data_IF_392119046684
#
_entry.id   IF_392119046684
#
_cell.length_a   1.000
_cell.length_b   1.000
_cell.length_c   1.000
_cell.angle_alpha   90.00
_cell.angle_beta   90.00
_cell.angle_gamma   90.00
#
_symmetry.space_group_name_H-M   'P 1'
#
loop_
_entity.id
_entity.type
_entity.pdbx_description
1 polymer ?
#
# COMPACT_ATOMS: atom_id res chain seq x y z
N UNK A 1 6.73 4.93 20.16
CA UNK A 1 6.10 3.87 19.70
C UNK A 1 4.99 4.30 19.98
N UNK A 2 3.79 4.06 19.09
CA UNK A 2 2.58 4.78 18.86
C UNK A 2 1.49 4.54 19.88
N UNK A 3 1.40 5.39 20.55
CA UNK A 3 0.21 5.00 21.66
C UNK A 3 -1.56 5.23 20.85
N UNK A 4 -1.25 6.22 19.95
CA UNK A 4 -2.73 6.19 19.18
C UNK A 4 -3.34 5.17 18.72
N UNK A 5 -2.37 3.75 18.55
CA UNK A 5 -2.40 2.69 17.69
C UNK A 5 -2.46 1.44 18.44
N UNK A 6 -2.53 1.59 19.98
CA UNK A 6 -2.17 0.77 20.93
C UNK A 6 -1.08 -0.05 21.15
N UNK A 7 0.38 0.52 20.60
CA UNK A 7 1.37 0.14 21.07
C UNK A 7 1.96 1.11 22.09
N UNK A 8 1.82 0.68 23.00
CA UNK A 8 2.65 1.26 24.33
C UNK A 8 3.54 0.21 24.92
N UNK A 9 4.01 1.50 26.04
CA UNK A 9 5.57 0.72 26.72
C UNK A 9 5.40 -0.42 27.61
N UNK A 10 4.38 -1.82 27.16
CA UNK A 10 4.51 -2.64 27.98
C UNK A 10 6.02 -3.03 27.54
N UNK A 11 6.34 -3.96 28.59
CA UNK A 11 7.86 -4.79 28.24
C UNK A 11 7.33 -5.99 27.28
N UNK A 12 6.41 -6.52 26.76
CA UNK A 12 6.32 -7.17 25.52
C UNK A 12 5.28 -6.31 24.52
N UNK A 13 5.88 -5.43 24.04
CA UNK A 13 4.61 -4.79 22.44
C UNK A 13 3.80 -5.62 21.91
N UNK A 14 3.37 -6.36 22.28
CA UNK A 14 2.84 -8.04 21.26
C UNK A 14 2.02 -7.51 19.96
N UNK A 15 2.47 -8.04 18.49
CA UNK A 15 2.00 -7.55 17.48
C UNK A 15 0.51 -7.96 17.72
N UNK A 16 0.13 -9.10 18.70
CA UNK A 16 -1.78 -9.05 18.49
C UNK A 16 -2.28 -7.70 18.59
N UNK A 17 -1.93 -6.89 18.56
CA UNK A 17 -2.59 -5.41 18.91
C UNK A 17 -3.24 -5.36 17.19
N UNK A 18 -3.08 -5.98 16.05
CA UNK A 18 -3.35 -6.12 14.41
C UNK A 18 -4.16 -6.99 14.55
N UNK A 19 -5.04 -7.12 14.33
CA UNK A 19 -6.20 -8.70 13.48
C UNK A 19 -5.27 -8.80 12.76
N UNK A 20 -4.92 -10.38 12.68
CA UNK A 20 -4.66 -11.41 11.55
C UNK A 20 -5.03 -10.93 10.37
N UNK A 21 -4.16 -11.07 9.55
CA UNK A 21 -4.14 -10.56 7.37
C UNK A 21 -3.65 -11.99 6.29
N UNK A 22 -4.97 -12.78 6.49
CA UNK A 22 -4.47 -13.30 5.06
C UNK A 22 -4.04 -12.95 4.15
N UNK A 23 -2.92 -12.25 3.77
CA UNK A 23 -2.64 -11.66 2.99
C UNK A 23 -2.42 -12.35 1.33
N UNK A 24 -3.30 -12.47 0.37
CA UNK A 24 -3.45 -13.21 -0.77
C UNK A 24 -1.67 -13.20 -1.28
N UNK A 25 -1.52 -14.03 -2.10
CA UNK A 25 -0.53 -14.50 -3.37
C UNK A 25 -0.96 -14.54 -4.44
N UNK A 26 -0.38 -13.65 -5.08
CA UNK A 26 -0.69 -13.95 -7.05
C UNK A 26 0.00 -15.05 -7.07
N UNK A 27 -0.72 -15.68 -8.55
CA UNK A 27 -0.39 -16.72 -9.36
C UNK A 27 1.04 -16.19 -10.38
N UNK A 28 2.16 -16.36 -10.63
CA UNK A 28 3.00 -15.61 -11.33
C UNK A 28 3.23 -17.06 -11.96
N UNK A 29 2.62 -18.04 -12.85
CA UNK A 29 3.07 -18.59 -13.66
C UNK A 29 2.22 -18.35 -15.24
N UNK A 30 1.64 -16.89 -15.41
CA UNK A 30 2.18 -16.79 -16.68
C UNK A 30 3.57 -16.01 -17.16
N UNK A 31 3.82 -16.06 -18.83
CA UNK A 31 5.30 -15.93 -19.13
C UNK A 31 5.97 -14.84 -18.72
N UNK A 32 4.95 -13.41 -18.91
CA UNK A 32 5.62 -12.67 -18.03
C UNK A 32 5.76 -12.33 -17.11
N UNK A 33 4.76 -12.62 -16.14
CA UNK A 33 5.60 -12.80 -14.55
C UNK A 33 6.78 -13.61 -14.43
N UNK A 34 6.50 -14.88 -14.73
CA UNK A 34 7.90 -15.85 -14.98
C UNK A 34 9.10 -15.15 -15.49
N UNK A 35 8.88 -14.23 -16.53
CA UNK A 35 10.34 -13.52 -16.64
C UNK A 35 10.63 -12.06 -16.03
N UNK A 36 9.82 -11.60 -15.14
CA UNK A 36 10.08 -10.85 -14.14
C UNK A 36 10.33 -10.89 -13.05
N UNK A 37 10.18 -12.29 -12.63
CA UNK A 37 10.31 -13.43 -11.47
C UNK A 37 12.02 -13.53 -11.52
N UNK A 38 12.45 -13.92 -12.92
CA UNK A 38 13.88 -14.41 -13.14
C UNK A 38 14.59 -13.26 -13.31
N UNK A 39 14.42 -12.30 -14.08
CA UNK A 39 14.56 -11.11 -13.83
C UNK A 39 15.32 -10.96 -12.13
N UNK A 40 14.32 -10.41 -11.52
CA UNK A 40 14.24 -10.24 -9.82
C UNK A 40 15.54 -11.25 -9.01
N UNK A 41 15.29 -12.90 -9.69
CA UNK A 41 16.46 -13.34 -8.74
C UNK A 41 17.64 -13.26 -9.19
N UNK A 42 18.11 -12.77 -10.50
CA UNK A 42 19.10 -12.79 -11.42
C UNK A 42 19.52 -10.96 -10.87
N UNK A 43 18.41 -10.24 -10.69
CA UNK A 43 19.29 -9.12 -9.88
C UNK A 43 19.76 -9.66 -8.27
N UNK A 44 19.20 -10.03 -7.99
CA UNK A 44 19.61 -10.26 -6.14
C UNK A 44 20.21 -10.77 -5.94
N UNK A 45 20.87 -12.17 -7.00
CA UNK A 45 21.92 -12.83 -6.96
C UNK A 45 23.33 -12.29 -7.10
N UNK A 46 23.27 -11.15 -8.34
CA UNK A 46 24.33 -9.78 -8.62
C UNK A 46 24.47 -9.29 -6.77
N UNK A 47 23.43 -9.07 -6.62
CA UNK A 47 23.41 -8.07 -5.28
C UNK A 47 24.26 -8.66 -4.24
N UNK A 48 23.85 -10.00 -3.84
CA UNK A 48 24.16 -10.99 -2.97
C UNK A 48 26.25 -10.77 -2.93
N UNK A 49 26.21 -10.68 -4.42
CA UNK A 49 27.99 -11.17 -4.46
C UNK A 49 28.88 -9.57 -3.87
N UNK A 50 28.20 -8.65 -4.05
CA UNK A 50 28.77 -7.10 -4.02
C UNK A 50 28.23 -6.30 -2.69
N UNK A 51 26.62 -6.98 -2.33
CA UNK A 51 26.22 -6.06 -0.85
C UNK A 51 25.92 -6.82 -0.06
N UNK A 52 26.48 -7.08 1.50
CA UNK A 52 26.00 -8.11 2.13
C UNK A 52 24.45 -8.04 2.61
N UNK A 53 23.59 -8.75 2.73
CA UNK A 53 22.48 -8.78 3.06
C UNK A 53 22.32 -8.53 4.28
N UNK A 54 23.53 -8.98 4.91
CA UNK A 54 23.42 -8.62 6.50
C UNK A 54 24.23 -7.20 7.10
N UNK A 55 23.82 -6.38 5.77
CA UNK A 55 24.35 -4.82 6.06
C UNK A 55 23.21 -4.22 6.26
N UNK A 56 23.51 -3.05 6.53
CA UNK A 56 22.82 -2.31 7.58
C UNK A 56 21.42 -1.49 6.36
N UNK A 57 19.96 -0.87 7.15
CA UNK A 57 19.12 -0.39 5.92
C UNK A 57 19.34 -0.36 4.73
N UNK A 58 20.66 0.73 4.46
CA UNK A 58 20.44 1.27 3.43
C UNK A 58 20.75 -0.01 2.12
N UNK A 59 21.89 -0.93 2.61
CA UNK A 59 21.98 -1.92 2.20
C UNK A 59 20.97 -2.82 1.54
N UNK A 60 19.96 -3.41 2.49
CA UNK A 60 19.02 -4.02 2.65
C UNK A 60 17.76 -3.34 1.89
N UNK A 61 17.68 -1.71 1.78
CA UNK A 61 16.77 -1.05 0.93
C UNK A 61 17.07 -1.46 -0.36
N UNK A 62 18.32 -1.96 -0.88
CA UNK A 62 18.62 -1.75 -2.52
C UNK A 62 18.17 -3.92 -2.67
N UNK A 63 17.70 -4.44 -1.90
CA UNK A 63 16.88 -5.45 -2.16
C UNK A 63 15.50 -5.80 -1.98
N UNK A 64 14.81 -4.69 -1.17
CA UNK A 64 13.81 -3.89 -1.23
C UNK A 64 13.56 -3.78 -2.39
N UNK A 65 14.10 -2.59 -2.94
CA UNK A 65 13.82 -1.92 -4.60
C UNK A 65 13.31 -2.82 -5.10
N UNK A 66 14.62 -3.84 -5.45
CA UNK A 66 14.62 -5.23 -6.86
C UNK A 66 13.06 -5.71 -6.76
N UNK A 67 12.63 -5.97 -5.29
CA UNK A 67 11.21 -6.82 -5.22
C UNK A 67 10.02 -5.70 -5.51
N UNK A 68 10.14 -4.48 -5.30
CA UNK A 68 9.34 -3.44 -5.05
C UNK A 68 9.38 -2.78 -7.00
N UNK A 69 10.31 -2.72 -7.70
CA UNK A 69 10.26 -2.66 -9.21
C UNK A 69 9.85 -3.76 -9.97
N UNK A 70 10.09 -4.96 -9.22
CA UNK A 70 9.70 -6.21 -10.18
C UNK A 70 8.05 -5.94 -9.77
N UNK A 71 7.51 -6.05 -9.03
CA UNK A 71 6.27 -5.80 -8.35
C UNK A 71 5.70 -4.89 -9.12
N UNK A 72 5.79 -3.36 -9.42
CA UNK A 72 5.22 -2.30 -9.79
C UNK A 72 5.56 -2.94 -11.16
N UNK A 73 6.20 -3.62 -12.04
CA UNK A 73 6.51 -4.12 -13.12
C UNK A 73 5.33 -4.86 -13.95
N UNK A 74 4.76 -6.04 -13.13
CA UNK A 74 3.82 -6.11 -12.97
C UNK A 74 2.26 -5.61 -13.82
N UNK A 75 2.52 -4.36 -13.65
CA UNK A 75 1.50 -4.01 -14.09
C UNK A 75 1.42 -2.75 -14.46
N UNK A 76 2.34 -3.03 -15.55
CA UNK A 76 3.22 -1.51 -16.32
C UNK A 76 2.12 -0.24 -17.19
N UNK A 77 2.68 0.61 -16.41
CA UNK A 77 1.85 1.56 -16.33
C UNK A 77 1.17 2.52 -15.55
N UNK A 78 0.36 1.45 -14.73
CA UNK A 78 -0.42 1.49 -13.50
C UNK A 78 0.08 2.13 -12.33
N UNK A 79 1.79 2.06 -12.21
CA UNK A 79 1.82 2.47 -10.67
C UNK A 79 3.26 3.08 -11.17
N UNK A 80 3.77 3.71 -9.97
CA UNK A 80 4.79 4.44 -9.62
C UNK A 80 5.33 4.64 -8.51
N UNK A 81 7.21 3.61 -8.49
CA UNK A 81 7.63 3.35 -7.78
C UNK A 81 8.44 5.18 -6.81
N UNK A 82 8.43 5.43 -5.75
CA UNK A 82 9.00 6.72 -5.26
C UNK A 82 9.87 6.94 -3.78
N UNK A 83 11.26 6.27 -4.51
CA UNK A 83 11.56 6.14 -3.35
C UNK A 83 11.84 7.64 -2.41
N UNK A 84 12.13 7.75 -0.79
CA UNK A 84 12.10 8.62 -0.20
C UNK A 84 10.70 9.73 0.07
N UNK A 85 9.29 9.23 -0.97
CA UNK A 85 8.28 10.15 -0.69
C UNK A 85 8.10 10.69 0.78
N UNK A 86 7.83 12.09 0.16
CA UNK A 86 7.17 12.38 1.62
C UNK A 86 5.56 12.20 1.56
N UNK A 87 5.63 11.49 2.80
CA UNK A 87 3.78 11.18 3.45
C UNK A 87 3.74 12.38 4.40
N UNK A 88 2.74 13.20 4.14
CA UNK A 88 1.83 14.48 5.29
C UNK A 88 0.66 13.66 5.22
N UNK A 89 0.05 13.89 6.73
CA UNK A 89 -1.51 14.06 7.02
C UNK A 89 -1.39 14.37 8.78
N UNK A 90 -2.31 13.91 9.45
CA UNK A 90 -3.01 14.42 10.61
C UNK A 90 -1.82 14.03 11.82
N UNK A 91 -1.44 12.79 11.43
CA UNK A 91 -0.51 11.78 12.54
C UNK A 91 0.79 11.49 12.01
N UNK A 92 0.71 11.81 10.71
CA UNK A 92 2.33 10.92 10.22
C UNK A 92 2.65 11.44 9.23
N UNK A 93 3.97 12.07 9.60
CA UNK A 93 4.74 12.70 8.57
C UNK A 93 6.02 12.13 8.17
N UNK A 94 6.56 12.52 7.28
CA UNK A 94 7.91 12.42 6.87
C UNK A 94 8.30 11.82 5.61
N UNK A 95 9.67 11.34 5.31
CA UNK A 95 9.96 9.81 4.21
C UNK A 95 9.49 8.81 4.20
N UNK A 96 9.36 8.38 4.04
CA UNK A 96 9.19 6.42 3.45
C UNK A 96 10.60 6.12 2.63
N UNK A 97 10.74 5.22 3.14
CA UNK A 97 11.56 4.30 2.27
C UNK A 97 11.21 4.16 1.06
N UNK A 98 10.19 3.53 0.74
CA UNK A 98 9.52 3.30 -0.54
C UNK A 98 8.28 3.86 -0.60
N UNK A 99 7.48 4.76 -0.98
CA UNK A 99 5.73 4.84 -2.00
C UNK A 99 5.88 4.10 -3.22
N UNK A 100 4.76 3.78 -3.25
CA UNK A 100 3.81 3.67 -4.19
C UNK A 100 2.71 4.34 -4.49
N UNK A 101 2.70 4.81 -5.75
CA UNK A 101 1.23 5.57 -6.36
C UNK A 101 0.73 5.17 -7.68
N UNK A 102 -0.34 5.24 -7.18
CA UNK A 102 -1.35 4.54 -8.70
C UNK A 102 -1.29 6.26 -9.77
N UNK A 103 -0.44 5.55 -10.78
CA UNK A 103 -0.41 6.88 -12.08
C UNK A 103 -1.24 7.64 -12.25
N UNK A 104 -2.72 6.91 -12.23
CA UNK A 104 -3.64 7.53 -13.15
C UNK A 104 -4.06 8.72 -12.05
N UNK A 105 -4.43 8.53 -10.38
CA UNK A 105 -4.63 9.74 -9.41
C UNK A 105 -3.43 10.17 -8.57
N UNK A 106 -2.23 10.05 -8.99
CA UNK A 106 -0.92 10.29 -8.23
C UNK A 106 -1.55 9.87 -6.10
N UNK A 107 -2.19 8.90 -5.94
CA UNK A 107 -2.49 8.56 -4.62
C UNK A 107 -1.45 7.74 -4.24
N UNK A 108 -1.19 7.51 -3.02
CA UNK A 108 -0.37 6.60 -2.63
C UNK A 108 -1.19 4.94 -2.35
N UNK A 109 -0.79 4.00 -2.92
CA UNK A 109 -1.27 2.77 -2.66
C UNK A 109 -0.79 2.41 -1.59
N UNK A 110 0.37 2.38 -1.48
CA UNK A 110 1.53 1.58 -0.63
C UNK A 110 2.84 2.45 -0.27
N UNK A 111 3.08 2.15 1.06
CA UNK A 111 4.37 2.26 1.94
C UNK A 111 4.86 1.30 2.35
N UNK A 112 6.52 1.46 2.11
CA UNK A 112 7.37 0.46 2.42
C UNK A 112 8.77 1.21 3.43
N UNK A 113 8.51 0.28 4.61
CA UNK A 113 9.41 0.86 5.68
C UNK A 113 10.96 -0.10 5.82
N UNK A 114 11.72 0.05 5.83
CA UNK A 114 13.06 -1.07 5.55
C UNK A 114 13.67 -0.54 7.30
N UNK A 115 13.53 -1.91 7.98
CA UNK A 115 13.99 -1.87 9.30
C UNK A 115 14.80 -2.69 9.55
N UNK A 116 16.22 -2.65 10.28
CA UNK A 116 17.44 -3.46 10.59
C UNK A 116 17.12 -4.42 11.97
N UNK A 117 16.29 -3.88 12.87
CA UNK A 117 16.45 -4.99 14.18
C UNK A 117 15.08 -4.35 14.85
N UNK A 118 14.35 -3.15 14.27
CA UNK A 118 13.43 -2.77 15.33
C UNK A 118 11.92 -2.78 14.42
N UNK A 119 11.54 -4.03 14.15
CA UNK A 119 10.64 -4.42 13.65
C UNK A 119 8.92 -3.45 13.92
N UNK A 120 8.73 -3.47 15.28
CA UNK A 120 8.04 -3.24 16.45
C UNK A 120 7.50 -1.66 16.21
N UNK A 121 8.70 -0.76 15.94
CA UNK A 121 8.62 0.58 15.38
C UNK A 121 8.37 0.96 13.80
N UNK A 122 8.95 -0.12 13.82
CA UNK A 122 8.53 -0.04 11.54
C UNK A 122 7.06 0.05 11.36
N UNK A 123 6.56 -1.09 12.34
CA UNK A 123 4.78 -1.52 11.94
C UNK A 123 4.45 -0.02 12.63
N UNK A 124 4.72 0.30 13.82
CA UNK A 124 3.95 2.03 14.66
C UNK A 124 4.09 2.57 13.22
N UNK A 125 5.34 2.94 12.82
CA UNK A 125 5.41 3.95 11.92
C UNK A 125 4.85 4.07 10.32
N UNK A 126 4.86 2.78 9.94
CA UNK A 126 3.92 2.63 9.06
C UNK A 126 2.76 2.31 9.18
N UNK A 127 2.01 2.06 10.38
CA UNK A 127 0.55 2.34 10.06
C UNK A 127 0.10 4.18 10.20
N UNK A 128 1.09 4.61 11.18
CA UNK A 128 0.88 6.16 11.22
C UNK A 128 0.67 7.09 9.92
N UNK A 129 1.62 6.00 8.78
CA UNK A 129 1.79 6.82 7.08
C UNK A 129 1.02 6.47 6.43
N UNK A 130 0.36 4.86 6.43
CA UNK A 130 -0.83 4.43 5.84
C UNK A 130 -2.55 5.47 6.34
N UNK A 131 -2.63 5.99 7.99
CA UNK A 131 -3.72 6.48 8.11
C UNK A 131 -3.47 7.94 7.25
N UNK A 132 -2.00 8.49 7.02
CA UNK A 132 -1.90 9.86 6.71
C UNK A 132 -2.36 9.39 4.87
N UNK A 133 -1.51 8.75 4.15
CA UNK A 133 -1.99 8.02 3.06
C UNK A 133 -3.42 7.64 2.62
N UNK A 134 -4.24 7.12 3.35
CA UNK A 134 -5.97 6.76 3.09
C UNK A 134 -6.36 8.34 3.36
N UNK A 135 -6.23 9.15 4.29
CA UNK A 135 -7.22 10.24 4.87
C UNK A 135 -6.87 11.43 4.20
N UNK A 136 -5.52 11.26 3.48
CA UNK A 136 -5.21 12.49 2.82
C UNK A 136 -5.80 12.75 1.30
N UNK A 137 -7.46 12.42 1.51
CA UNK A 137 -8.34 12.56 0.38
C UNK A 137 -8.43 13.79 -0.07
N UNK A 138 -7.61 14.62 -0.69
CA UNK A 138 -7.26 16.06 -1.33
C UNK A 138 -8.28 16.05 -2.18
N UNK A 139 -10.04 16.25 -1.97
CA UNK A 139 -10.91 16.48 -2.81
C UNK A 139 -10.43 16.96 -4.13
N UNK A 140 -10.14 17.08 -5.27
CA UNK A 140 -10.16 18.32 -6.04
C UNK A 140 -11.99 18.34 -6.41
N UNK A 141 -12.42 19.60 -6.61
CA UNK A 141 -13.73 20.35 -6.64
C UNK A 141 -14.02 19.21 -8.48
N UNK A 142 -13.60 18.94 -9.15
CA UNK A 142 -13.52 18.38 -10.66
C UNK A 142 -13.76 16.85 -10.37
N UNK A 143 -13.66 16.39 -9.42
CA UNK A 143 -13.71 14.92 -9.55
C UNK A 143 -15.17 14.23 -8.96
N UNK A 144 -15.99 15.03 -8.95
CA UNK A 144 -17.64 14.86 -8.18
C UNK A 144 -18.19 13.89 -9.55
N UNK A 145 -17.47 13.76 -10.84
CA UNK A 145 -18.16 13.03 -11.78
C UNK A 145 -17.13 11.77 -12.16
N UNK A 146 -16.02 11.37 -11.51
CA UNK A 146 -15.20 10.22 -11.76
C UNK A 146 -15.99 9.13 -10.67
N UNK A 147 -16.24 8.30 -10.93
CA UNK A 147 -16.54 7.26 -10.40
C UNK A 147 -15.60 6.34 -9.82
N UNK A 148 -15.62 5.98 -7.93
CA UNK A 148 -15.05 5.89 -6.92
C UNK A 148 -13.65 4.55 -7.55
N UNK A 149 -13.07 5.14 -8.50
CA UNK A 149 -11.70 3.84 -8.62
C UNK A 149 -10.80 3.67 -7.78
N UNK A 150 -11.21 4.09 -5.86
CA UNK A 150 -9.93 3.93 -5.09
C UNK A 150 -10.81 3.13 -4.04
N UNK A 151 -10.89 2.11 -3.70
CA UNK A 151 -11.10 1.67 -2.53
C UNK A 151 -11.30 1.63 -1.25
N UNK A 152 -10.84 2.83 -0.83
CA UNK A 152 -10.54 3.69 0.81
C UNK A 152 -9.63 2.47 0.94
N UNK A 153 -8.74 1.79 0.41
CA UNK A 153 -7.61 0.58 1.24
C UNK A 153 -6.22 1.42 0.41
N UNK A 154 -4.92 1.13 1.60
CA UNK A 154 -3.37 1.36 1.50
C UNK A 154 -2.85 -0.15 2.03
N UNK A 155 -1.54 -0.19 1.62
CA UNK A 155 -1.25 -1.35 2.30
C UNK A 155 0.34 -1.00 2.71
N UNK A 156 0.74 -1.30 3.48
CA UNK A 156 1.85 -1.20 4.33
C UNK A 156 3.16 -2.67 4.04
N UNK A 157 4.50 -2.66 3.70
CA UNK A 157 5.03 -3.55 3.74
C UNK A 157 6.76 -2.87 4.44
N UNK A 158 6.91 -4.00 5.89
CA UNK A 158 7.89 -3.39 6.89
C UNK A 158 8.49 -4.62 6.45
N UNK A 159 9.78 -4.25 6.64
CA UNK A 159 10.88 -5.32 5.99
C UNK A 159 12.68 -5.30 6.12
N UNK A 160 13.19 -6.48 6.99
CA UNK A 160 14.32 -6.20 6.63
C UNK A 160 15.67 -6.87 5.67
N UNK A 161 14.50 -7.00 4.43
CA UNK A 161 14.65 -8.12 3.21
C UNK A 161 14.81 -9.52 3.68
N UNK A 162 14.89 -10.14 4.51
CA UNK A 162 14.89 -11.29 5.08
C UNK A 162 13.31 -11.59 5.51
N UNK A 163 12.61 -11.08 6.53
CA UNK A 163 11.17 -10.74 7.10
C UNK A 163 10.58 -10.15 6.39
N UNK A 164 9.46 -10.37 6.17
CA UNK A 164 8.27 -9.57 5.33
C UNK A 164 7.06 -9.38 5.41
N UNK A 165 6.79 -7.91 6.45
CA UNK A 165 5.56 -8.29 6.60
C UNK A 165 4.20 -7.40 6.05
N UNK A 166 3.21 -7.74 5.89
CA UNK A 166 2.04 -7.04 5.20
C UNK A 166 1.25 -6.61 5.87
N UNK A 167 0.71 -5.24 5.77
CA UNK A 167 -0.30 -4.66 6.54
C UNK A 167 -1.40 -3.79 5.54
N UNK A 168 -2.66 -4.54 5.96
CA UNK A 168 -3.75 -3.77 5.29
C UNK A 168 -4.07 -2.60 6.20
N UNK A 169 -4.22 -1.39 5.56
CA UNK A 169 -5.36 -0.38 5.86
C UNK A 169 -6.38 0.20 4.79
N UNK A 170 -7.33 0.27 5.60
CA UNK A 170 -9.22 0.39 5.31
C UNK A 170 -10.12 1.20 5.66
N UNK A 171 -10.76 1.73 5.36
CA UNK A 171 -11.68 2.45 6.00
C UNK A 171 -13.35 1.21 5.85
N UNK A 172 -13.89 1.20 7.51
CA UNK A 172 -15.05 0.44 7.69
C UNK A 172 -16.15 0.85 7.17
N UNK A 173 -17.40 0.60 7.26
CA UNK A 173 -18.73 1.31 6.87
C UNK A 173 -18.88 3.02 7.40
N UNK A 174 -18.18 3.33 8.52
CA UNK A 174 -18.66 4.17 9.32
C UNK A 174 -17.40 4.99 9.01
N UNK A 175 -16.48 5.13 8.34
CA UNK A 175 -15.28 5.62 7.77
C UNK A 175 -13.95 5.40 9.07
N UNK A 176 -13.95 4.77 9.55
CA UNK A 176 -12.83 4.47 10.82
C UNK A 176 -12.07 3.29 10.21
N UNK A 177 -11.40 3.70 10.84
CA UNK A 177 -9.43 3.09 10.57
C UNK A 177 -9.34 1.68 10.81
N UNK A 178 -9.41 0.68 9.56
CA UNK A 178 -8.92 -0.64 10.78
C UNK A 178 -7.55 -0.84 9.74
N UNK A 179 -7.11 -1.81 10.62
CA UNK A 179 -5.50 -2.30 10.40
C UNK A 179 -5.70 -3.29 10.69
N UNK A 180 -4.93 -4.48 9.46
CA UNK A 180 -4.69 -5.69 10.06
C UNK A 180 -3.23 -6.27 9.54
N UNK A 181 -2.55 -7.20 10.25
CA UNK A 181 -1.26 -7.49 9.61
C UNK A 181 -1.04 -9.22 9.86
N UNK A 182 -0.31 -9.35 8.82
CA UNK A 182 0.00 -10.88 8.05
C UNK A 182 0.80 -11.13 9.42
N UNK A 183 1.34 -12.47 9.09
CA UNK A 183 2.09 -13.40 9.89
C UNK A 183 3.68 -13.21 8.38
N UNK A 184 4.60 -12.70 8.99
CA UNK A 184 6.50 -12.64 8.35
C UNK A 184 6.19 -14.14 7.39
N UNK A 185 6.85 -13.83 6.22
CA UNK A 185 7.25 -14.31 5.04
C UNK A 185 8.93 -13.76 5.00
N UNK A 186 8.94 -15.29 4.92
CA UNK A 186 10.80 -15.14 5.62
C UNK A 186 11.36 -16.22 4.01
N UNK A 187 12.32 -15.09 3.73
CA UNK A 187 13.30 -15.34 2.50
C UNK A 187 14.61 -15.57 3.19
N UNK A 188 15.07 -16.67 3.21
CA UNK A 188 16.86 -17.20 3.27
C UNK A 188 17.63 -17.05 2.16
N UNK A 189 18.60 -16.24 1.75
CA UNK A 189 19.35 -16.09 0.66
C UNK A 189 20.40 -16.72 0.71
N UNK A 190 20.76 -17.65 -0.45
CA UNK A 190 21.67 -18.38 -0.64
C UNK A 190 20.70 -19.71 -0.56
N UNK A 191 19.89 -20.36 -0.31
CA UNK A 191 18.81 -21.50 0.23
C UNK A 191 18.89 -22.16 -1.22
N UNK A 192 19.11 -23.46 -1.61
CA UNK A 192 18.26 -23.75 -2.58
C UNK A 192 16.76 -24.03 -2.75
N UNK A 193 15.80 -23.42 -2.19
CA UNK A 193 14.58 -22.93 -2.40
C UNK A 193 14.64 -21.38 -2.48
N UNK A 194 15.91 -21.07 -2.40
CA UNK A 194 15.06 -19.06 -2.10
C UNK A 194 14.23 -18.81 -3.77
N UNK A 195 14.55 -18.84 -5.26
CA UNK A 195 13.22 -18.62 -5.95
C UNK A 195 12.26 -19.01 -5.33
N UNK A 196 11.62 -19.97 -4.55
CA UNK A 196 10.35 -20.08 -4.03
C UNK A 196 9.92 -18.88 -3.47
N UNK A 197 11.25 -18.65 -2.55
CA UNK A 197 10.44 -17.61 -1.22
C UNK A 197 10.71 -16.59 -1.74
N UNK A 198 11.42 -16.09 -2.77
CA UNK A 198 11.02 -14.50 -3.79
C UNK A 198 9.86 -14.55 -4.34
N UNK A 199 9.64 -15.37 -5.24
CA UNK A 199 8.41 -15.71 -5.87
C UNK A 199 7.11 -15.57 -5.31
N UNK A 200 7.06 -16.07 -3.52
CA UNK A 200 6.21 -16.16 -3.05
C UNK A 200 6.15 -14.41 -2.24
N UNK A 201 6.92 -13.80 -1.96
CA UNK A 201 7.14 -12.37 -1.57
C UNK A 201 6.68 -11.57 -2.99
N UNK A 202 7.24 -11.38 -4.26
CA UNK A 202 6.48 -11.22 -5.41
C UNK A 202 5.27 -11.59 -5.71
N UNK A 203 4.83 -12.57 -5.01
CA UNK A 203 3.27 -12.76 -5.56
C UNK A 203 2.59 -11.99 -4.29
N UNK A 204 3.07 -11.73 -3.13
CA UNK A 204 2.12 -11.53 -1.86
C UNK A 204 2.26 -9.50 -2.59
N UNK A 205 3.52 -9.30 -2.90
CA UNK A 205 3.34 -7.54 -3.47
C UNK A 205 2.31 -7.70 -4.64
N UNK A 206 2.39 -8.55 -5.81
CA UNK A 206 1.36 -8.10 -6.28
C UNK A 206 -0.10 -8.65 -6.16
N UNK A 207 -0.47 -9.58 -5.68
CA UNK A 207 -1.69 -9.45 -4.93
C UNK A 207 -2.25 -8.24 -4.37
N UNK A 208 -1.37 -7.33 -3.43
CA UNK A 208 -1.84 -5.95 -2.96
C UNK A 208 -1.79 -4.89 -3.76
N UNK A 209 -1.15 -5.29 -4.74
CA UNK A 209 -1.01 -4.04 -5.95
C UNK A 209 -2.49 -4.41 -6.61
N UNK A 210 -3.23 -5.56 -6.79
CA UNK A 210 -4.29 -5.64 -7.20
C UNK A 210 -5.60 -5.41 -6.44
N UNK A 211 -5.32 -5.63 -5.28
CA UNK A 211 -6.39 -5.28 -4.23
C UNK A 211 -6.53 -3.96 -4.39
N UNK A 212 -6.09 -3.08 -4.41
CA UNK A 212 -5.53 -1.61 -4.18
C UNK A 212 -6.16 -0.78 -5.83
N UNK A 213 -6.66 -1.97 -6.59
CA UNK A 213 -7.15 -1.63 -7.79
C UNK A 213 -8.44 -1.66 -8.31
N UNK A 214 -9.40 -3.04 -6.99
CA UNK A 214 -10.50 -3.04 -7.45
C UNK A 214 -11.72 -1.96 -6.94
N UNK A 215 -12.40 -2.05 -8.04
CA UNK A 215 -13.46 -1.10 -6.99
C UNK A 215 -14.12 -1.62 -5.57
N UNK A 216 -14.52 -0.37 -4.99
CA UNK A 216 -14.98 -0.87 -3.36
C UNK A 216 -16.60 -1.43 -4.13
N UNK A 217 -16.74 -2.71 -3.34
CA UNK A 217 -17.75 -3.71 -3.52
C UNK A 217 -19.08 -2.97 -3.06
N UNK A 218 -18.84 -1.78 -2.28
CA UNK A 218 -20.30 -1.09 -1.66
C UNK A 218 -20.64 0.01 -2.37
N UNK A 219 -19.96 0.11 -3.53
CA UNK A 219 -20.85 0.99 -4.14
C UNK A 219 -21.65 0.81 -5.33
N UNK A 220 -22.10 -0.53 -5.49
CA UNK A 220 -23.28 -1.11 -6.39
C UNK A 220 -24.32 -1.55 -5.02
N UNK A 221 -24.69 -0.16 -5.20
CA UNK A 221 -26.29 0.00 -4.54
C UNK A 221 -26.91 1.51 -4.92
N UNK A 222 -28.38 1.33 -5.84
CA UNK A 222 -29.05 2.06 -6.45
C UNK A 222 -28.97 3.42 -7.03
N UNK A 223 -29.06 3.41 -8.44
CA UNK A 223 -29.73 4.22 -8.98
C UNK A 223 -30.25 5.28 -8.47
N UNK A 224 -29.67 6.12 -7.73
CA UNK A 224 -30.38 7.79 -7.20
C UNK A 224 -31.51 8.21 -8.13
N UNK A 225 -32.57 8.08 -8.74
CA UNK A 225 -33.13 9.07 -9.33
C UNK A 225 -33.33 10.14 -8.90
N UNK A 226 -32.55 11.11 -9.42
CA UNK A 226 -32.58 12.82 -9.07
C UNK A 226 -33.75 12.96 -9.65
N UNK A 227 -34.96 13.42 -8.47
CA UNK A 227 -36.16 13.98 -8.90
C UNK A 227 -35.76 15.54 -9.11
N UNK A 228 -35.20 16.38 -9.94
CA UNK A 228 -35.46 17.10 -10.55
C UNK A 228 -36.49 18.51 -9.88
N UNK A 229 -36.38 18.65 -9.17
CA UNK A 229 -37.43 19.78 -8.59
C UNK A 229 -37.29 21.15 -9.58
N UNK A 230 -38.19 21.23 -10.43
CA UNK A 230 -38.16 22.57 -11.50
C UNK A 230 -38.81 23.56 -10.06
N UNK A 231 -37.74 24.58 -9.91
CA UNK A 231 -38.60 25.90 -9.57
C UNK A 231 -38.51 26.89 -10.62
N UNK A 232 -40.19 26.55 -10.94
CA UNK A 232 -40.58 27.83 -12.01
C UNK A 232 -41.05 28.81 -11.28
N UNK A 233 -39.88 29.88 -11.38
CA UNK A 233 -39.64 31.04 -11.09
C UNK A 233 -40.79 31.94 -12.53
N UNK A 234 -42.10 31.87 -11.96
CA UNK A 234 -43.34 32.96 -12.64
C UNK A 234 -42.24 34.60 -12.89
N UNK A 235 -41.78 35.03 -14.29
CA UNK A 235 -42.03 36.54 -14.86
C UNK A 235 -43.64 36.67 -14.71
N UNK A 236 -43.80 37.33 -13.96
CA UNK A 236 -44.83 38.61 -14.19
C UNK A 236 -44.48 39.81 -13.90
N UNK A 237 -44.42 40.54 -14.80
CA UNK A 237 -44.19 41.88 -15.60
C UNK A 237 -45.11 42.61 -14.65
N UNK A 238 -45.28 43.73 -13.78
CA UNK A 238 -46.56 44.51 -14.36
C UNK A 238 -45.50 46.34 -14.71
N UNK A 239 -46.10 46.92 -16.39
CA UNK A 239 -46.08 48.08 -15.96
C UNK A 239 -46.58 49.06 -15.44
N UNK A 240 -46.26 50.07 -15.72
CA UNK A 240 -47.19 51.45 -15.72
C UNK A 240 -47.85 51.93 -14.50
N UNK A 241 -47.17 53.00 -13.88
CA UNK A 241 -47.20 54.65 -13.99
C UNK A 241 -46.21 55.68 -14.04
#
# INVERSE_FOLDING_TARGET
>A
MCQLYGLGESDDPSLSVFPPFTCGCKDLEDEPSQVLLKNLITELEARLESIPISGNEASKSQYVCSYLVAGVNLYKGKFELRPEKNITGPHGHGPVDFAIDLLRTARTAGVTEVKDEDFYKGIAQNAVQLESALTNRKRKASEMEEESVFTGKTFGIITDAKEWYFMECSLDDQDRLRFKLSEPVVVVYKDENMENMVRKVLGHIAWLLEEVQKPDSDSQSEERVIKKHRSSGNLTGKSDK
#
